data_IF_096226457272
#
_entry.id   IF_096226457272
#
_cell.length_a   1.000
_cell.length_b   1.000
_cell.length_c   1.000
_cell.angle_alpha   90.00
_cell.angle_beta   90.00
_cell.angle_gamma   90.00
#
_symmetry.space_group_name_H-M   'P 1'
#
loop_
_entity.id
_entity.type
_entity.pdbx_description
1 polymer ?
#
# COMPACT_ATOMS: atom_id res chain seq x y z
N UNK A 1 -20.09 -10.37 19.47
CA UNK A 1 -18.56 -9.49 19.41
C UNK A 1 -17.78 -10.48 21.05
N UNK A 2 -16.83 -11.05 21.16
CA UNK A 2 -16.24 -11.49 22.29
C UNK A 2 -14.88 -10.61 22.38
N UNK A 3 -15.03 -9.78 23.63
CA UNK A 3 -13.73 -9.43 24.06
C UNK A 3 -12.97 -10.19 25.14
N UNK A 4 -11.54 -10.30 24.85
CA UNK A 4 -10.84 -10.52 25.70
C UNK A 4 -11.21 -9.71 27.06
N UNK A 5 -10.51 -10.77 28.49
CA UNK A 5 -11.11 -10.07 29.70
C UNK A 5 -9.93 -8.87 30.22
N UNK A 6 -9.07 -8.39 28.99
CA UNK A 6 -8.61 -7.05 28.82
C UNK A 6 -9.40 -6.06 28.97
N UNK A 7 -10.65 -6.16 27.48
CA UNK A 7 -11.40 -5.46 27.23
C UNK A 7 -10.85 -5.38 25.52
N UNK A 8 -9.44 -6.10 24.94
CA UNK A 8 -9.25 -5.98 23.86
C UNK A 8 -10.33 -6.30 22.97
N UNK A 9 -9.97 -6.50 21.55
CA UNK A 9 -10.85 -7.31 20.71
C UNK A 9 -10.15 -8.45 20.30
N UNK A 10 -11.00 -9.44 21.16
CA UNK A 10 -9.95 -10.66 20.83
C UNK A 10 -10.39 -11.46 19.41
N UNK A 11 -10.13 -10.53 18.21
CA UNK A 11 -9.53 -11.40 16.97
C UNK A 11 -8.56 -12.24 16.98
N UNK A 12 -9.80 -13.86 17.69
CA UNK A 12 -8.51 -15.13 17.47
C UNK A 12 -8.19 -15.47 16.22
N UNK A 13 -6.80 -15.41 16.45
CA UNK A 13 -5.75 -15.72 15.34
C UNK A 13 -6.29 -16.95 14.38
N UNK A 14 -6.56 -18.01 15.35
CA UNK A 14 -7.49 -19.35 15.06
C UNK A 14 -8.45 -19.64 14.45
N UNK A 15 -9.67 -18.38 14.45
CA UNK A 15 -10.52 -18.53 13.48
C UNK A 15 -10.15 -17.67 11.72
N UNK A 16 -8.84 -16.73 11.76
CA UNK A 16 -8.79 -16.62 10.97
C UNK A 16 -8.06 -17.24 9.66
N UNK A 17 -6.92 -18.17 10.94
CA UNK A 17 -6.21 -19.40 10.46
C UNK A 17 -7.19 -20.41 9.30
N UNK A 18 -8.05 -20.73 10.17
CA UNK A 18 -9.12 -21.79 9.61
C UNK A 18 -10.01 -21.39 8.46
N UNK A 19 -10.37 -20.20 8.50
CA UNK A 19 -11.01 -19.46 6.79
C UNK A 19 -10.41 -19.49 6.10
N UNK A 20 -8.73 -18.85 6.05
CA UNK A 20 -7.79 -18.61 5.27
C UNK A 20 -7.64 -20.09 4.34
N UNK A 21 -7.74 -21.70 5.22
CA UNK A 21 -7.49 -22.74 4.95
C UNK A 21 -9.06 -23.55 3.99
N UNK A 22 -10.16 -22.84 4.24
CA UNK A 22 -11.01 -22.90 4.26
C UNK A 22 -11.54 -22.15 2.58
N UNK A 23 -10.51 -21.16 2.11
CA UNK A 23 -11.05 -20.23 1.17
C UNK A 23 -11.80 -19.32 0.77
N UNK A 24 -12.46 -18.98 2.09
CA UNK A 24 -13.90 -18.49 2.70
C UNK A 24 -13.15 -16.79 2.91
N UNK A 25 -11.61 -16.44 3.84
CA UNK A 25 -10.95 -15.26 3.50
C UNK A 25 -9.83 -15.68 2.34
N UNK A 26 -9.47 -14.06 1.72
CA UNK A 26 -8.78 -13.83 0.77
C UNK A 26 -7.56 -14.72 1.43
N UNK A 27 -6.71 -15.17 0.25
CA UNK A 27 -5.14 -15.45 0.35
C UNK A 27 -4.60 -14.67 0.26
N UNK A 28 -3.59 -14.39 1.12
CA UNK A 28 -3.08 -13.10 1.84
C UNK A 28 -3.26 -12.11 0.97
N UNK A 29 -3.10 -10.50 1.57
CA UNK A 29 -3.58 -9.96 0.60
C UNK A 29 -2.23 -9.01 0.12
N UNK A 30 -1.14 -9.51 0.19
CA UNK A 30 0.50 -9.43 -0.21
C UNK A 30 0.28 -10.52 -1.59
N UNK A 31 0.11 -11.41 -1.15
CA UNK A 31 -0.08 -12.96 -2.39
C UNK A 31 -0.86 -12.22 -3.31
N UNK A 32 -2.06 -11.73 -3.23
CA UNK A 32 -3.33 -11.23 -4.34
C UNK A 32 -2.27 -9.93 -5.15
N UNK A 33 -1.73 -9.09 -4.14
CA UNK A 33 -1.24 -7.80 -5.14
C UNK A 33 -0.22 -8.26 -6.00
N UNK A 34 0.20 -9.29 -5.59
CA UNK A 34 1.88 -10.01 -6.29
C UNK A 34 1.03 -10.47 -7.56
N UNK A 35 0.33 -11.23 -7.52
CA UNK A 35 -0.30 -11.87 -8.68
C UNK A 35 -1.23 -10.85 -9.39
N UNK A 36 -1.81 -9.59 -8.98
CA UNK A 36 -2.33 -8.69 -9.60
C UNK A 36 -1.01 -7.98 -10.55
N UNK A 37 -0.20 -7.57 -9.78
CA UNK A 37 0.54 -6.91 -10.43
C UNK A 37 2.28 -7.22 -10.78
N UNK A 38 1.94 -8.54 -10.65
CA UNK A 38 2.50 -9.69 -12.07
C UNK A 38 1.75 -9.57 -13.03
N UNK A 39 0.77 -9.82 -13.32
CA UNK A 39 -0.64 -9.43 -14.59
C UNK A 39 -0.42 -8.05 -15.19
N UNK A 40 -0.07 -7.22 -14.66
CA UNK A 40 0.26 -5.83 -15.11
C UNK A 40 1.45 -5.55 -15.79
N UNK A 41 2.30 -5.94 -14.98
CA UNK A 41 3.82 -6.42 -15.42
C UNK A 41 4.26 -6.70 -16.67
N UNK A 42 2.86 -8.46 -17.19
CA UNK A 42 2.73 -9.03 -18.13
C UNK A 42 2.21 -7.86 -19.52
N UNK A 43 1.22 -7.02 -19.28
CA UNK A 43 0.50 -6.46 -19.73
C UNK A 43 1.28 -4.92 -20.10
N UNK A 44 2.47 -4.88 -19.42
CA UNK A 44 3.61 -4.27 -19.67
C UNK A 44 3.12 -2.68 -20.18
N UNK A 45 2.13 -2.43 -18.66
CA UNK A 45 1.97 -1.05 -17.59
C UNK A 45 3.20 -0.38 -17.65
N UNK A 46 2.77 0.91 -17.84
CA UNK A 46 4.17 1.78 -17.70
C UNK A 46 3.86 2.42 -15.97
N UNK A 47 4.33 1.95 -15.19
CA UNK A 47 4.44 2.77 -13.63
C UNK A 47 4.87 3.78 -13.11
N UNK A 48 5.24 4.22 -14.17
CA UNK A 48 5.53 5.82 -13.94
C UNK A 48 4.70 6.63 -14.00
N UNK A 49 4.20 6.20 -14.61
CA UNK A 49 3.10 7.61 -15.98
C UNK A 49 2.70 8.43 -14.69
N UNK A 50 2.28 9.38 -14.86
CA UNK A 50 1.37 10.77 -14.03
C UNK A 50 -0.29 10.69 -14.87
N UNK A 51 -0.85 10.63 -14.03
CA UNK A 51 -2.60 10.91 -14.81
C UNK A 51 -2.95 12.88 -15.20
N UNK A 52 -3.29 13.11 -15.86
CA UNK A 52 -3.58 14.21 -16.12
C UNK A 52 -3.48 15.44 -15.00
N UNK A 53 -3.64 15.07 -13.65
CA UNK A 53 -3.58 15.74 -12.12
C UNK A 53 -2.22 15.40 -11.91
N UNK A 54 -1.12 15.33 -12.48
CA UNK A 54 -0.24 15.11 -12.41
C UNK A 54 0.51 14.07 -10.79
N UNK A 55 -0.64 13.10 -10.87
CA UNK A 55 -0.64 12.31 -9.45
C UNK A 55 0.10 11.03 -9.91
N UNK A 56 1.18 10.46 -9.84
CA UNK A 56 1.51 9.24 -9.74
C UNK A 56 0.92 8.25 -8.97
N UNK A 57 1.00 6.94 -9.18
CA UNK A 57 0.75 5.76 -8.73
C UNK A 57 1.06 6.16 -6.61
N UNK A 58 1.90 6.35 -6.68
CA UNK A 58 2.18 6.78 -5.32
C UNK A 58 1.19 7.76 -4.40
N UNK A 59 1.00 8.58 -5.61
CA UNK A 59 -0.11 9.66 -4.49
C UNK A 59 -1.32 8.54 -4.02
N UNK A 60 -1.80 7.81 -4.92
CA UNK A 60 -2.67 7.03 -4.65
C UNK A 60 -2.80 5.96 -3.65
N UNK A 61 -1.71 5.05 -3.23
CA UNK A 61 -1.37 4.96 -2.40
C UNK A 61 -1.16 5.86 -0.68
N UNK A 62 -0.79 6.59 -1.32
CA UNK A 62 -0.53 7.57 -0.31
C UNK A 62 -1.85 7.75 0.42
N UNK A 63 -2.61 8.22 -0.36
CA UNK A 63 -4.28 8.58 0.14
C UNK A 63 -4.91 7.41 0.35
N UNK A 64 -4.44 6.15 0.32
CA UNK A 64 -5.45 5.26 0.66
C UNK A 64 -4.74 4.32 2.07
N UNK A 65 -5.02 4.78 3.33
CA UNK A 65 -4.15 4.14 4.54
C UNK A 65 -5.11 2.80 4.91
N UNK A 66 -4.12 1.84 4.01
CA UNK A 66 -4.59 0.27 4.05
C UNK A 66 -3.17 -0.61 4.63
N UNK A 67 -3.42 -2.11 5.55
CA UNK A 67 -2.48 -2.79 5.37
C UNK A 67 -1.64 -2.94 4.71
N UNK A 68 -1.88 -2.86 3.18
CA UNK A 68 -1.29 -2.70 1.74
C UNK A 68 -0.56 -1.90 1.05
N UNK A 69 -0.39 -0.65 1.77
CA UNK A 69 0.07 0.51 1.11
C UNK A 69 1.07 0.87 1.67
N UNK A 70 2.46 -0.02 2.69
CA UNK A 70 3.74 0.20 2.98
C UNK A 70 4.12 -0.72 1.88
N UNK A 71 3.77 -2.26 1.22
CA UNK A 71 3.94 -3.22 0.13
C UNK A 71 3.92 -2.39 -0.60
N UNK A 72 2.69 -1.78 -1.53
CA UNK A 72 2.60 -1.25 -2.40
C UNK A 72 3.32 -0.23 -2.99
N UNK A 73 3.98 0.79 -1.59
CA UNK A 73 5.36 1.96 -1.82
C UNK A 73 6.45 0.96 -2.02
N UNK A 74 6.60 0.29 -1.57
CA UNK A 74 7.79 -0.77 -1.57
C UNK A 74 8.09 -0.87 -3.07
N UNK A 75 7.28 -1.84 -3.80
CA UNK A 75 6.95 -2.16 -4.75
C UNK A 75 7.15 -1.45 -6.09
N UNK A 76 6.61 -0.43 -6.10
CA UNK A 76 6.69 1.07 -6.55
C UNK A 76 7.88 1.61 -7.01
N UNK A 77 8.83 1.78 -5.80
CA UNK A 77 10.14 2.46 -5.96
C UNK A 77 11.04 1.35 -6.84
N UNK A 78 10.83 -0.57 -6.56
CA UNK A 78 11.29 -1.28 -7.25
C UNK A 78 10.89 -1.35 -8.37
N UNK A 79 10.35 -0.24 -9.25
CA UNK A 79 9.47 -0.38 -10.58
C UNK A 79 9.92 1.47 -10.77
N UNK A 80 10.84 1.81 -10.52
CA UNK A 80 11.32 3.42 -10.37
C UNK A 80 10.48 4.77 -10.37
N UNK A 81 9.36 4.00 -10.08
CA UNK A 81 7.85 5.35 -9.66
C UNK A 81 9.04 6.77 -8.61
N UNK A 82 9.18 7.46 -9.26
CA UNK A 82 9.69 8.82 -8.50
C UNK A 82 8.57 9.55 -7.38
N UNK A 83 8.85 9.56 -5.99
CA UNK A 83 8.51 10.01 -4.93
C UNK A 83 8.41 11.82 -4.88
N UNK A 84 9.34 11.80 -5.45
CA UNK A 84 8.94 13.57 -5.76
C UNK A 84 8.36 13.79 -6.58
N UNK A 85 8.02 13.55 -7.61
CA UNK A 85 6.75 14.04 -8.36
C UNK A 85 5.65 14.76 -7.72
N UNK A 86 5.54 15.86 -8.10
CA UNK A 86 4.72 16.75 -7.48
C UNK A 86 3.29 16.72 -8.02
N UNK A 87 1.76 16.50 -8.13
CA UNK A 87 0.48 16.71 -8.47
C UNK A 87 0.72 18.64 -8.82
N UNK A 88 -1.00 18.45 -9.37
CA UNK A 88 -0.96 19.75 -9.83
C UNK A 88 -1.09 21.03 -8.47
N UNK A 89 -1.40 20.81 -7.36
CA UNK A 89 -1.40 21.61 -6.43
C UNK A 89 -0.02 21.27 -5.71
N UNK A 90 1.02 21.09 -6.17
CA UNK A 90 2.55 20.99 -5.78
C UNK A 90 2.88 19.68 -4.83
N UNK A 91 1.91 19.12 -4.44
CA UNK A 91 1.99 18.17 -3.17
C UNK A 91 2.92 16.95 -4.08
N UNK A 92 3.79 16.26 -3.54
CA UNK A 92 3.72 15.16 -3.04
C UNK A 92 3.24 14.06 -2.72
N UNK A 93 3.69 12.75 -3.33
CA UNK A 93 3.30 11.62 -2.19
C UNK A 93 3.62 11.41 -0.81
N UNK A 94 4.72 11.95 -0.72
CA UNK A 94 4.70 12.15 1.19
C UNK A 94 3.11 13.83 1.56
N UNK A 95 3.27 14.42 0.82
CA UNK A 95 2.63 15.30 1.01
C UNK A 95 1.21 15.38 1.50
N UNK A 96 0.86 13.77 0.42
CA UNK A 96 -0.74 13.53 0.71
C UNK A 96 -0.66 12.29 1.74
N UNK A 97 0.47 11.58 1.68
CA UNK A 97 0.59 10.59 2.97
C UNK A 97 0.10 11.48 4.26
N UNK A 98 0.55 12.51 4.65
CA UNK A 98 0.51 13.17 5.96
C UNK A 98 -0.93 13.67 6.10
N UNK A 99 -1.43 14.08 4.82
CA UNK A 99 -2.58 15.14 4.81
C UNK A 99 -3.47 13.47 5.15
N UNK A 100 -3.77 12.16 4.45
CA UNK A 100 -4.34 11.38 4.84
C UNK A 100 -4.32 10.15 6.09
N UNK A 101 -3.28 10.76 6.70
CA UNK A 101 -2.55 9.94 7.98
C UNK A 101 -2.14 8.55 7.75
N UNK A 102 -1.47 8.28 6.77
CA UNK A 102 -0.99 7.16 5.92
C UNK A 102 0.21 6.87 6.49
N UNK A 103 0.65 6.72 7.82
CA UNK A 103 1.78 6.20 8.22
C UNK A 103 3.02 5.57 7.47
N UNK A 104 2.17 4.06 7.14
CA UNK A 104 2.99 2.97 6.70
C UNK A 104 3.94 4.17 5.42
N UNK A 105 2.81 4.89 4.86
CA UNK A 105 3.19 5.33 3.30
C UNK A 105 4.56 6.51 3.61
N UNK A 106 4.22 6.67 4.71
CA UNK A 106 5.48 8.06 5.30
C UNK A 106 6.45 7.62 5.83
N UNK A 107 6.77 6.43 6.60
CA UNK A 107 7.69 5.22 6.91
C UNK A 107 8.32 4.63 5.88
N UNK A 108 7.61 4.22 4.85
CA UNK A 108 7.93 3.96 3.81
C UNK A 108 8.97 4.78 2.72
N UNK A 109 8.59 6.29 2.70
CA UNK A 109 9.35 7.32 1.98
C UNK A 109 10.81 7.29 3.11
N UNK A 110 10.24 7.97 3.85
CA UNK A 110 11.25 8.14 4.87
C UNK A 110 12.87 7.20 5.15
N UNK A 111 12.50 5.85 4.99
CA UNK A 111 13.42 4.61 4.88
C UNK A 111 14.36 4.86 3.18
N UNK A 112 13.20 5.34 2.09
CA UNK A 112 13.83 5.09 0.66
C UNK A 112 14.61 6.15 0.68
N UNK A 113 14.11 7.35 1.43
CA UNK A 113 14.94 8.74 1.78
C UNK A 113 16.90 8.84 2.09
N UNK A 114 16.53 7.66 3.05
CA UNK A 114 17.71 7.31 3.81
C UNK A 114 18.41 6.29 3.13
N UNK A 115 18.38 5.45 2.18
CA UNK A 115 18.49 4.38 1.01
C UNK A 115 19.02 4.74 -0.02
N UNK A 116 19.96 5.78 -0.36
CA UNK A 116 20.50 6.07 -1.66
C UNK A 116 20.37 5.14 -2.69
#
# INVERSE_FOLDING_TARGET
MLLNDDGSTAVREDYYWSQRQKGVLPRDPVEVDEEIFAKLDSARVTWTEVNDHGRSLLHYVAANPTARAAWRCAFLFGKGVDPSVRDRDGRTAGDTAVAFRNKAVVECLDRHNREP
#
